data_IF_618450539956
#
_entry.id   IF_618450539956
#
_cell.length_a   1.000
_cell.length_b   1.000
_cell.length_c   1.000
_cell.angle_alpha   90.00
_cell.angle_beta   90.00
_cell.angle_gamma   90.00
#
_symmetry.space_group_name_H-M   'P 1'
#
loop_
_entity.id
_entity.type
_entity.pdbx_description
1 polymer ?
#
# COMPACT_ATOMS: atom_id res chain seq x y z
N UNK A 1 -20.07 1.43 -11.87
CA UNK A 1 -18.56 1.77 -13.34
C UNK A 1 -18.83 1.11 -14.36
N UNK A 2 -18.40 1.57 -15.51
CA UNK A 2 -18.07 1.24 -16.60
C UNK A 2 -17.07 0.23 -16.75
N UNK A 3 -16.62 -0.53 -17.20
CA UNK A 3 -15.49 -1.76 -18.10
C UNK A 3 -14.47 -0.58 -18.47
N UNK A 4 -14.94 0.44 -19.26
CA UNK A 4 -13.84 1.48 -20.39
C UNK A 4 -13.38 1.79 -19.44
N UNK A 5 -14.06 3.21 -17.95
CA UNK A 5 -13.53 3.85 -17.21
C UNK A 5 -12.25 3.07 -16.26
N UNK A 6 -12.41 1.56 -16.05
CA UNK A 6 -11.94 0.61 -15.29
C UNK A 6 -10.62 0.62 -16.10
N UNK A 7 -10.70 0.16 -16.90
CA UNK A 7 -9.79 -0.36 -18.16
C UNK A 7 -8.68 1.21 -18.21
N UNK A 8 -9.23 2.29 -18.72
CA UNK A 8 -8.56 4.03 -18.88
C UNK A 8 -7.63 3.70 -17.42
N UNK A 9 -8.21 3.71 -16.50
CA UNK A 9 -7.38 3.72 -15.14
C UNK A 9 -6.23 2.49 -14.78
N UNK A 10 -6.69 1.73 -15.30
CA UNK A 10 -5.56 0.36 -14.93
C UNK A 10 -4.34 0.73 -16.18
N UNK A 11 -5.12 1.26 -17.34
CA UNK A 11 -3.85 1.49 -18.31
C UNK A 11 -2.57 2.84 -17.83
N UNK A 12 -3.70 3.70 -16.93
CA UNK A 12 -3.09 5.11 -16.38
C UNK A 12 -1.94 4.37 -15.29
N UNK A 13 -2.14 3.73 -14.57
CA UNK A 13 -1.26 3.08 -13.49
C UNK A 13 -0.23 2.59 -14.01
N UNK A 14 -0.42 1.20 -14.82
CA UNK A 14 0.69 0.97 -15.63
C UNK A 14 1.39 1.74 -16.14
N UNK A 15 0.94 2.73 -16.58
CA UNK A 15 1.85 3.44 -17.53
C UNK A 15 2.95 4.47 -16.41
N UNK A 16 2.07 5.06 -15.66
CA UNK A 16 3.31 5.50 -14.17
C UNK A 16 3.85 4.42 -13.61
N UNK A 17 3.97 3.16 -13.34
CA UNK A 17 4.32 2.20 -13.01
C UNK A 17 5.49 1.85 -13.62
N UNK A 18 5.57 2.26 -14.76
CA UNK A 18 6.56 2.19 -15.84
C UNK A 18 7.96 2.88 -15.03
N UNK A 19 7.69 4.26 -15.13
CA UNK A 19 8.52 5.34 -15.34
C UNK A 19 8.82 5.66 -13.37
N UNK A 20 7.94 4.70 -12.64
CA UNK A 20 8.60 5.13 -10.94
C UNK A 20 9.32 3.72 -10.59
N UNK A 21 10.47 4.50 -9.79
CA UNK A 21 10.90 3.30 -8.67
C UNK A 21 9.33 2.91 -7.89
N UNK A 22 8.82 2.19 -7.97
CA UNK A 22 7.43 1.89 -7.40
C UNK A 22 7.10 0.46 -7.78
N UNK A 23 6.41 -0.71 -6.70
CA UNK A 23 5.93 -1.53 -7.00
C UNK A 23 4.38 -1.58 -7.08
N UNK A 24 3.82 -1.80 -7.83
CA UNK A 24 2.09 -2.12 -7.74
C UNK A 24 1.93 -1.92 -6.88
N UNK A 25 0.58 -0.89 -5.87
CA UNK A 25 0.19 -1.19 -4.73
C UNK A 25 -1.15 -2.08 -4.50
N UNK A 26 -1.64 -1.96 -5.68
CA UNK A 26 -2.68 -3.14 -5.85
C UNK A 26 -2.92 -4.62 -5.46
N UNK A 27 -1.33 -5.50 -5.39
CA UNK A 27 -2.00 -6.61 -4.01
C UNK A 27 -1.54 -6.71 -2.98
N UNK A 28 -1.20 -5.57 -2.43
CA UNK A 28 -1.11 -5.28 -1.47
C UNK A 28 -2.75 -4.92 -0.49
N UNK A 29 -2.81 -4.16 -1.09
CA UNK A 29 -4.43 -3.81 -0.54
C UNK A 29 -5.53 -4.61 -1.23
N UNK A 30 -5.67 -5.36 -2.07
CA UNK A 30 -6.66 -6.65 -1.98
C UNK A 30 -5.78 -8.02 -0.84
N UNK A 31 -4.95 -7.53 -0.36
CA UNK A 31 -4.74 -8.72 1.20
C UNK A 31 -5.57 -8.03 2.20
N UNK A 32 -5.22 -6.32 2.12
CA UNK A 32 -5.88 -5.94 3.16
C UNK A 32 -7.31 -5.54 2.99
N UNK A 33 -7.93 -5.42 2.06
CA UNK A 33 -9.74 -5.88 1.46
C UNK A 33 -10.05 -7.02 1.98
N UNK A 34 -8.88 -8.23 2.00
CA UNK A 34 -9.63 -9.38 2.14
C UNK A 34 -9.87 -9.43 3.82
N UNK A 35 -9.04 -8.73 4.53
CA UNK A 35 -8.64 -8.82 5.72
C UNK A 35 -10.34 -8.00 6.39
N UNK A 36 -10.52 -6.80 6.21
CA UNK A 36 -11.29 -6.29 6.29
C UNK A 36 -12.73 -6.55 5.42
N UNK A 37 -12.75 -7.62 4.77
CA UNK A 37 -14.08 -8.25 5.03
C UNK A 37 -14.44 -9.19 5.85
N UNK A 38 -13.48 -9.63 5.98
CA UNK A 38 -13.44 -11.28 6.87
C UNK A 38 -13.66 -10.30 8.83
N UNK A 39 -13.22 -9.19 9.48
CA UNK A 39 -13.02 -8.27 10.62
C UNK A 39 -14.13 -6.87 10.58
N UNK A 40 -14.20 -6.35 9.38
CA UNK A 40 -15.11 -5.19 9.88
C UNK A 40 -15.60 -5.06 8.26
N UNK A 41 -16.61 -5.69 8.00
CA UNK A 41 -17.74 -5.31 6.75
C UNK A 41 -17.92 -4.31 6.64
N UNK A 42 -17.88 -3.10 7.48
CA UNK A 42 -18.60 -1.69 6.85
C UNK A 42 -17.58 -1.38 6.30
N UNK A 43 -16.38 -1.07 7.31
CA UNK A 43 -14.79 -0.85 7.01
C UNK A 43 -14.55 -1.18 4.93
N UNK A 44 -14.90 -2.44 4.78
CA UNK A 44 -14.60 -2.79 3.65
C UNK A 44 -15.82 -1.96 2.68
N UNK A 45 -16.88 -1.96 3.12
CA UNK A 45 -17.89 -1.60 2.07
C UNK A 45 -17.45 0.02 1.75
N UNK A 46 -16.92 0.84 2.72
CA UNK A 46 -16.61 2.06 3.14
C UNK A 46 -15.29 1.78 2.01
N UNK A 47 -14.47 1.45 2.47
CA UNK A 47 -13.36 1.24 1.28
C UNK A 47 -13.85 1.13 -0.29
N UNK A 48 -14.59 0.17 -0.18
CA UNK A 48 -14.73 -0.58 -1.60
C UNK A 48 -15.53 0.91 -2.52
N UNK A 49 -16.70 1.69 -1.70
CA UNK A 49 -17.15 2.29 -2.49
C UNK A 49 -16.40 3.99 -3.11
N UNK A 50 -15.27 3.90 -2.11
CA UNK A 50 -14.68 5.08 -2.41
C UNK A 50 -13.89 4.70 -3.57
N UNK A 51 -13.11 3.37 -3.85
CA UNK A 51 -12.53 2.43 -4.59
C UNK A 51 -13.37 3.11 -5.99
N UNK A 52 -14.41 2.82 -6.20
CA UNK A 52 -15.56 2.74 -7.00
C UNK A 52 -15.51 3.95 -7.95
N UNK A 53 -16.59 4.56 -6.65
CA UNK A 53 -16.74 6.21 -7.39
C UNK A 53 -15.92 7.22 -7.48
N UNK A 54 -14.83 7.01 -6.10
CA UNK A 54 -13.75 8.43 -6.15
C UNK A 54 -12.49 8.03 -6.67
N UNK A 55 -11.70 6.77 -5.95
CA UNK A 55 -10.59 6.49 -7.00
C UNK A 55 -10.08 5.92 -8.32
N UNK A 56 -11.49 5.07 -8.86
CA UNK A 56 -10.97 4.92 -10.32
C UNK A 56 -11.67 5.90 -11.19
N UNK A 57 -12.34 6.38 -10.98
CA UNK A 57 -12.94 7.88 -11.67
C UNK A 57 -11.98 9.10 -11.91
N UNK A 58 -10.90 8.95 -10.77
CA UNK A 58 -10.27 10.30 -10.52
C UNK A 58 -8.62 9.72 -11.26
N UNK A 59 -8.10 8.27 -11.12
CA UNK A 59 -7.28 7.68 -12.00
C UNK A 59 -7.64 7.70 -13.65
N UNK A 60 -8.69 7.28 -13.96
CA UNK A 60 -8.90 7.70 -15.24
C UNK A 60 -9.16 8.65 -16.19
N UNK A 61 -9.27 9.75 -15.48
CA UNK A 61 -9.32 11.23 -15.86
C UNK A 61 -8.08 11.89 -15.82
N UNK A 62 -7.47 12.69 -14.80
CA UNK A 62 -6.66 13.66 -15.02
C UNK A 62 -5.22 13.30 -13.66
N UNK A 63 -6.12 12.69 -12.68
CA UNK A 63 -5.46 12.24 -11.31
C UNK A 63 -4.36 11.71 -11.56
N UNK A 64 -3.11 11.74 -10.75
CA UNK A 64 -1.67 11.16 -11.16
C UNK A 64 -1.72 9.74 -10.22
N UNK A 65 -1.70 8.68 -11.34
CA UNK A 65 -2.03 7.57 -10.28
C UNK A 65 -1.26 6.88 -8.97
N UNK A 66 -0.20 7.65 -9.09
CA UNK A 66 0.64 7.50 -7.52
C UNK A 66 0.47 7.67 -6.69
N UNK A 67 -0.22 9.14 -6.86
CA UNK A 67 -0.52 9.96 -5.44
C UNK A 67 -1.91 9.53 -5.33
N UNK A 68 -2.84 9.27 -6.05
CA UNK A 68 -4.18 8.32 -5.80
C UNK A 68 -4.24 7.33 -5.29
N UNK A 69 -3.65 6.46 -5.59
CA UNK A 69 -3.61 5.25 -4.92
C UNK A 69 -2.55 5.06 -3.95
N UNK A 70 -1.63 5.99 -3.54
CA UNK A 70 -1.30 6.09 -2.48
C UNK A 70 -2.27 6.95 -1.15
N UNK A 71 -3.26 7.98 -1.38
CA UNK A 71 -4.30 8.08 -1.07
C UNK A 71 -5.33 7.02 -0.71
N UNK A 72 -5.34 6.39 -1.70
CA UNK A 72 -6.50 5.40 -0.89
C UNK A 72 -5.69 4.16 0.23
N UNK A 73 -4.14 4.23 -0.05
CA UNK A 73 -3.69 3.54 0.98
C UNK A 73 -3.70 3.81 2.59
N UNK A 74 -3.27 5.76 3.03
CA UNK A 74 -3.52 6.08 3.35
C UNK A 74 -5.05 5.94 3.92
N UNK A 75 -6.17 5.83 3.59
CA UNK A 75 -7.47 5.36 3.85
C UNK A 75 -7.44 4.06 4.56
N UNK A 76 -7.49 3.25 4.01
CA UNK A 76 -7.14 1.36 4.18
C UNK A 76 -6.57 1.70 5.62
N UNK A 77 -4.99 2.49 5.95
CA UNK A 77 -4.35 2.38 6.69
C UNK A 77 -5.24 3.57 8.17
N UNK A 78 -6.25 4.41 7.67
CA UNK A 78 -6.66 4.82 9.06
C UNK A 78 -7.95 3.69 9.44
N UNK A 79 -8.69 2.68 8.56
CA UNK A 79 -9.53 1.53 8.81
C UNK A 79 -9.06 0.50 9.45
N UNK A 80 -7.70 0.36 9.49
CA UNK A 80 -7.20 -0.53 10.45
C UNK A 80 -6.80 0.19 12.09
N UNK A 81 -7.34 1.28 12.12
CA UNK A 81 -7.32 1.93 13.39
C UNK A 81 -5.97 2.81 13.56
N UNK A 82 -5.43 3.65 14.19
CA UNK A 82 -4.26 4.51 14.94
C UNK A 82 -3.17 3.75 14.33
N UNK A 83 -2.08 4.14 14.52
CA UNK A 83 -0.96 4.05 14.14
C UNK A 83 0.59 5.01 13.57
N UNK A 84 1.88 4.18 13.24
CA UNK A 84 2.44 5.02 13.38
C UNK A 84 3.49 4.35 11.39
N UNK A 85 3.27 5.91 10.59
CA UNK A 85 3.65 5.66 9.56
C UNK A 85 5.01 5.75 9.38
N UNK A 86 6.27 5.33 8.86
CA UNK A 86 7.45 4.85 8.77
C UNK A 86 8.11 4.25 7.48
N UNK A 87 8.98 4.92 7.12
CA UNK A 87 9.70 4.63 5.79
C UNK A 87 11.21 3.83 6.36
N UNK A 88 11.29 2.70 5.57
CA UNK A 88 12.30 1.93 5.85
C UNK A 88 13.51 2.34 4.88
N UNK A 89 14.97 2.50 5.18
CA UNK A 89 15.67 3.18 3.97
C UNK A 89 16.06 1.68 3.35
N UNK A 90 17.12 1.64 2.43
CA UNK A 90 18.26 0.63 1.79
C UNK A 90 19.00 -0.28 3.10
N UNK A 91 18.94 0.38 4.30
CA UNK A 91 20.05 0.15 5.33
C UNK A 91 18.81 -1.00 6.02
N UNK A 92 16.91 -0.71 5.99
CA UNK A 92 16.42 -1.04 6.81
C UNK A 92 16.06 -0.13 8.16
N UNK A 93 16.94 1.32 8.32
CA UNK A 93 16.68 2.05 9.46
C UNK A 93 15.28 2.57 9.38
N UNK A 94 14.60 2.76 10.49
CA UNK A 94 13.23 3.33 10.52
C UNK A 94 13.27 4.86 10.70
N UNK A 95 12.50 5.65 10.09
CA UNK A 95 12.42 6.85 10.28
C UNK A 95 10.67 7.21 9.93
N UNK A 96 10.32 7.90 10.98
CA UNK A 96 8.99 8.38 10.86
C UNK A 96 8.77 9.04 9.29
N UNK A 97 7.63 8.90 8.49
CA UNK A 97 7.70 9.87 7.23
C UNK A 97 5.95 10.49 7.69
N UNK A 98 6.12 11.81 8.02
CA UNK A 98 4.91 12.70 7.82
C UNK A 98 3.81 12.43 6.35
N UNK A 99 4.62 12.77 5.69
CA UNK A 99 4.22 12.55 4.19
C UNK A 99 4.55 11.49 3.08
N UNK A 100 4.24 10.34 3.20
CA UNK A 100 4.53 9.15 2.22
C UNK A 100 4.49 9.46 0.87
N UNK A 101 4.18 11.05 0.62
CA UNK A 101 4.43 11.21 -0.92
C UNK A 101 5.76 11.06 -1.47
N UNK A 102 6.67 11.55 -0.63
CA UNK A 102 8.22 12.33 -0.29
C UNK A 102 9.20 11.25 -0.15
N UNK A 103 8.62 10.13 0.34
CA UNK A 103 9.47 9.21 0.62
C UNK A 103 9.96 8.61 -0.65
N UNK A 104 11.08 7.63 -0.27
CA UNK A 104 11.98 6.87 -1.25
C UNK A 104 12.24 5.50 -1.28
N UNK A 105 11.71 4.97 -0.12
CA UNK A 105 12.11 3.42 0.84
C UNK A 105 10.69 3.16 0.74
N UNK A 106 10.90 1.68 1.59
CA UNK A 106 9.72 1.05 1.86
C UNK A 106 8.68 2.24 3.00
N UNK A 107 7.64 2.51 2.27
CA UNK A 107 6.47 3.17 3.48
C UNK A 107 5.64 2.18 4.51
N UNK A 108 5.86 1.82 5.41
CA UNK A 108 4.64 0.89 6.19
C UNK A 108 3.57 1.89 6.90
N UNK A 109 2.74 1.32 7.09
CA UNK A 109 1.75 2.16 8.07
C UNK A 109 1.73 0.66 9.20
N UNK A 110 2.03 0.97 10.18
CA UNK A 110 1.98 0.17 11.73
C UNK A 110 0.56 0.05 12.71
N UNK A 111 0.14 -0.56 12.81
CA UNK A 111 -1.15 -0.41 13.84
C UNK A 111 -0.57 -0.29 14.88
N UNK A 112 -1.38 0.51 15.93
CA UNK A 112 -0.94 0.21 17.77
C UNK A 112 -1.40 -0.70 18.05
N UNK A 113 -2.51 -1.97 17.43
CA UNK A 113 -3.19 -2.81 17.55
C UNK A 113 -2.27 -3.59 16.85
N UNK A 114 -1.45 -4.75 17.24
CA UNK A 114 -0.59 -5.74 17.07
C UNK A 114 -1.58 -7.23 16.51
N UNK A 115 -2.77 -6.97 16.39
CA UNK A 115 -3.53 -8.36 15.89
C UNK A 115 -4.10 -7.35 14.18
N UNK A 116 -4.03 -5.99 14.16
CA UNK A 116 -3.80 -5.64 12.84
C UNK A 116 -2.69 -5.96 12.17
N UNK A 117 -2.82 -6.03 11.13
CA UNK A 117 -1.40 -6.24 9.79
C UNK A 117 -1.17 -4.95 9.15
N UNK A 118 0.47 -4.91 9.17
CA UNK A 118 1.04 -4.00 8.70
C UNK A 118 0.90 -3.52 7.40
N UNK A 119 0.73 -2.39 6.72
CA UNK A 119 0.06 -2.11 5.21
C UNK A 119 1.29 -1.60 4.93
N UNK A 120 1.50 -2.02 3.69
CA UNK A 120 2.15 -1.28 2.33
C UNK A 120 2.04 -0.13 1.78
N UNK A 121 2.22 0.99 1.88
CA UNK A 121 1.90 2.49 1.64
C UNK A 121 2.52 2.59 0.32
N UNK A 122 4.01 2.41 0.29
CA UNK A 122 4.84 2.32 -0.98
C UNK A 122 5.99 1.82 -0.65
N UNK A 123 6.57 1.02 -2.39
CA UNK A 123 7.23 -0.08 -2.06
C UNK A 123 8.13 0.03 -3.47
N UNK A 124 9.71 0.08 -3.14
CA UNK A 124 10.56 0.15 -4.70
C UNK A 124 10.46 -0.56 -5.00
N UNK A 125 10.79 -0.34 -6.67
CA UNK A 125 10.62 -1.10 -7.78
C UNK A 125 11.56 -2.69 -7.53
N UNK A 126 12.55 -2.54 -6.70
CA UNK A 126 13.81 -3.16 -6.29
C UNK A 126 14.18 -3.08 -4.63
N UNK A 127 13.24 -4.01 -3.74
CA UNK A 127 13.41 -3.30 -2.39
C UNK A 127 15.18 -4.04 -2.25
N UNK A 128 15.29 -2.92 -1.15
CA UNK A 128 16.80 -3.72 -1.03
C UNK A 128 16.70 -5.37 -0.09
N UNK A 129 17.81 -5.76 -0.12
CA UNK A 129 17.50 -7.04 1.15
C UNK A 129 17.05 -6.63 2.67
N UNK A 130 17.15 -5.87 3.42
CA UNK A 130 16.71 -5.31 4.85
C UNK A 130 15.52 -4.95 4.54
N UNK A 131 14.74 -4.16 3.62
CA UNK A 131 13.43 -4.14 3.04
C UNK A 131 12.85 -5.05 3.00
N UNK A 132 13.06 -6.16 1.74
CA UNK A 132 12.69 -7.72 1.67
C UNK A 132 12.37 -8.42 2.81
N UNK A 133 13.40 -8.53 3.75
CA UNK A 133 12.90 -9.13 5.39
C UNK A 133 12.42 -8.51 5.82
N UNK A 134 11.98 -6.81 5.81
CA UNK A 134 10.96 -6.44 6.85
C UNK A 134 9.37 -6.61 6.31
N UNK A 135 9.33 -6.60 4.85
CA UNK A 135 8.16 -7.37 4.18
C UNK A 135 7.85 -8.88 4.30
N UNK A 136 8.73 -9.94 4.07
CA UNK A 136 8.83 -10.80 4.70
C UNK A 136 7.98 -11.22 5.69
N UNK A 137 8.81 -10.49 7.02
CA UNK A 137 8.26 -10.86 8.81
C UNK A 137 6.83 -9.69 8.56
N UNK A 138 7.04 -8.41 8.34
CA UNK A 138 5.93 -7.82 8.91
C UNK A 138 4.72 -7.36 8.64
N UNK A 139 4.63 -8.01 7.01
CA UNK A 139 3.64 -8.34 6.09
C UNK A 139 3.16 -9.53 5.80
N UNK A 140 4.07 -10.61 5.40
CA UNK A 140 4.09 -12.03 4.97
C UNK A 140 3.59 -12.64 6.46
N UNK A 141 3.83 -12.63 7.43
CA UNK A 141 4.54 -13.26 8.67
C UNK A 141 5.22 -14.39 8.21
N UNK A 142 6.09 -14.56 7.24
CA UNK A 142 7.62 -15.47 7.44
C UNK A 142 8.41 -14.85 7.86
N UNK A 143 8.73 -15.80 8.45
CA UNK A 143 10.27 -15.83 9.48
C UNK A 143 11.10 -16.67 8.53
N UNK A 144 11.63 -15.91 7.64
CA UNK A 144 12.78 -16.07 6.50
C UNK A 144 13.89 -16.41 7.64
N UNK A 145 14.16 -17.77 8.14
CA UNK A 145 14.89 -18.27 9.01
C UNK A 145 16.30 -17.65 8.15
N UNK A 146 17.02 -16.39 9.14
CA UNK A 146 17.77 -16.27 7.96
C UNK A 146 19.28 -17.07 8.12
N UNK A 147 19.33 -18.57 7.19
CA UNK A 147 20.79 -18.52 6.89
C UNK A 147 21.89 -18.38 6.90
N UNK A 148 22.21 -16.99 8.72
CA UNK A 148 23.78 -17.06 8.86
C UNK A 148 24.06 -18.64 8.86
N UNK A 149 24.66 -19.19 7.87
CA UNK A 149 25.82 -20.14 8.48
C UNK A 149 27.01 -19.33 8.63
#
# INVERSE_FOLDING_TARGET
MSDELRNRADARLETALRDADRRDPRPYYRTALRHLREHDPEAFQRALRFFEEELVPAVADEADPLEAWLEYGRRLAAAFGPGRTVELDSTGRERPVPDPGTAAGLVLHIPDDDRSPVLVLRCPRDPSRAQTGALELLVEGRQTASLYG
#
